data_IF_125670213550
#
_entry.id   IF_125670213550
#
_cell.length_a   1.000
_cell.length_b   1.000
_cell.length_c   1.000
_cell.angle_alpha   90.00
_cell.angle_beta   90.00
_cell.angle_gamma   90.00
#
_symmetry.space_group_name_H-M   'P 1'
#
loop_
_entity.id
_entity.type
_entity.pdbx_description
1 polymer ?
#
# COMPACT_ATOMS: atom_id res chain seq x y z
N UNK A 1 -43.24 -29.37 40.25
CA UNK A 1 -44.66 -29.05 39.70
C UNK A 1 -44.80 -28.20 38.92
N UNK A 2 -45.22 -28.81 37.76
CA UNK A 2 -46.08 -30.08 37.16
C UNK A 2 -45.72 -29.68 35.65
N UNK A 3 -45.29 -31.12 35.21
CA UNK A 3 -46.02 -31.95 34.50
C UNK A 3 -46.63 -31.47 33.13
N UNK A 4 -47.11 -31.89 32.19
CA UNK A 4 -47.77 -32.89 31.27
C UNK A 4 -47.38 -32.63 29.56
N UNK A 5 -46.52 -33.58 29.27
CA UNK A 5 -46.94 -34.56 28.76
C UNK A 5 -48.11 -34.76 26.93
N UNK A 6 -47.57 -35.22 25.83
CA UNK A 6 -48.02 -35.87 25.07
C UNK A 6 -49.18 -35.87 24.51
N UNK A 7 -49.16 -36.01 23.32
CA UNK A 7 -49.53 -37.38 22.36
C UNK A 7 -49.64 -37.09 20.74
N UNK A 8 -49.02 -38.23 20.30
CA UNK A 8 -48.73 -38.82 18.65
C UNK A 8 -50.16 -38.97 18.73
N UNK A 9 -50.27 -39.03 17.07
CA UNK A 9 -51.03 -40.29 16.00
C UNK A 9 -50.90 -39.42 14.97
N UNK A 10 -50.51 -39.88 13.78
CA UNK A 10 -49.88 -41.87 13.14
C UNK A 10 -50.99 -41.81 12.06
N UNK A 11 -50.38 -42.15 10.60
CA UNK A 11 -51.04 -42.70 9.83
C UNK A 11 -50.90 -42.14 8.47
N UNK A 12 -49.73 -42.91 8.17
CA UNK A 12 -50.22 -44.21 6.87
C UNK A 12 -50.23 -43.89 5.16
N UNK A 13 -49.58 -43.95 4.34
CA UNK A 13 -49.77 -44.13 3.05
C UNK A 13 -50.50 -44.98 2.34
N UNK A 14 -51.09 -44.45 1.05
CA UNK A 14 -50.42 -45.42 -0.21
C UNK A 14 -49.56 -44.71 -1.49
N UNK A 15 -48.78 -45.62 -1.83
CA UNK A 15 -48.39 -45.50 -3.05
C UNK A 15 -49.10 -45.70 -4.36
N UNK A 16 -48.82 -44.85 -5.28
CA UNK A 16 -48.77 -44.98 -6.92
C UNK A 16 -48.19 -45.37 -7.70
N UNK A 17 -47.59 -45.65 -8.48
CA UNK A 17 -46.69 -45.41 -9.73
C UNK A 17 -47.48 -44.31 -10.49
N UNK A 18 -46.63 -43.91 -11.58
CA UNK A 18 -46.72 -43.94 -13.13
C UNK A 18 -45.56 -42.92 -13.81
N UNK A 19 -44.35 -43.37 -14.76
CA UNK A 19 -43.92 -42.68 -16.09
C UNK A 19 -43.05 -41.76 -16.02
N UNK A 20 -42.18 -41.67 -16.35
CA UNK A 20 -40.94 -40.85 -16.48
C UNK A 20 -41.27 -40.42 -17.73
N UNK A 21 -41.27 -38.43 -17.87
CA UNK A 21 -41.09 -37.74 -18.68
C UNK A 21 -39.75 -37.28 -18.42
N UNK A 22 -38.89 -36.98 -19.55
CA UNK A 22 -37.66 -36.50 -19.36
C UNK A 22 -37.87 -34.86 -19.75
N UNK A 23 -38.20 -34.06 -18.58
CA UNK A 23 -37.96 -32.72 -18.78
C UNK A 23 -36.38 -31.84 -18.63
N UNK A 24 -35.71 -31.42 -19.70
CA UNK A 24 -34.72 -30.68 -20.33
C UNK A 24 -34.37 -29.68 -18.66
N UNK A 25 -33.21 -29.70 -18.25
CA UNK A 25 -33.04 -28.77 -16.86
C UNK A 25 -32.92 -27.68 -17.96
N UNK A 26 -33.49 -26.45 -18.18
CA UNK A 26 -33.46 -25.27 -18.00
C UNK A 26 -32.54 -24.47 -16.88
N UNK A 27 -31.10 -24.06 -16.95
CA UNK A 27 -30.36 -23.65 -16.09
C UNK A 27 -31.32 -22.33 -15.35
N UNK A 28 -31.69 -22.68 -13.92
CA UNK A 28 -32.95 -21.93 -13.32
C UNK A 28 -31.40 -20.55 -12.87
N UNK A 29 -32.43 -19.07 -13.28
CA UNK A 29 -31.69 -17.94 -13.19
C UNK A 29 -32.20 -17.37 -11.84
N UNK A 30 -31.22 -17.22 -10.94
CA UNK A 30 -31.78 -17.19 -9.57
C UNK A 30 -32.78 -15.24 -9.27
N UNK A 31 -33.66 -15.25 -8.25
CA UNK A 31 -34.58 -14.38 -8.72
C UNK A 31 -34.04 -12.89 -8.59
N UNK A 32 -32.88 -12.69 -7.97
CA UNK A 32 -31.94 -11.34 -8.14
C UNK A 32 -31.87 -11.06 -9.42
N UNK A 33 -31.92 -11.39 -10.73
CA UNK A 33 -31.38 -11.20 -12.13
C UNK A 33 -32.50 -10.54 -12.93
N UNK A 34 -33.74 -10.52 -12.21
CA UNK A 34 -35.12 -10.34 -12.60
C UNK A 34 -35.25 -8.68 -13.08
N UNK A 35 -34.53 -7.74 -11.63
CA UNK A 35 -34.74 -6.40 -11.25
C UNK A 35 -33.67 -5.23 -11.89
N UNK A 36 -32.66 -5.68 -12.78
CA UNK A 36 -31.70 -5.13 -13.25
C UNK A 36 -32.05 -3.85 -14.15
N UNK A 37 -31.90 -2.81 -14.08
CA UNK A 37 -31.95 -1.33 -15.37
C UNK A 37 -31.26 -1.65 -16.60
N UNK A 38 -32.34 -1.63 -17.85
CA UNK A 38 -32.22 -2.26 -18.81
C UNK A 38 -30.46 -2.14 -19.69
N UNK A 39 -29.66 -1.25 -18.96
CA UNK A 39 -28.25 -0.86 -19.18
C UNK A 39 -27.30 -1.51 -18.23
N UNK A 40 -27.84 -1.99 -17.44
CA UNK A 40 -26.71 -2.79 -16.36
C UNK A 40 -25.99 -3.62 -17.40
N UNK A 41 -24.36 -3.31 -17.18
CA UNK A 41 -23.25 -3.95 -17.58
C UNK A 41 -22.75 -4.56 -16.33
N UNK A 42 -22.67 -5.87 -16.50
CA UNK A 42 -21.98 -6.42 -14.99
C UNK A 42 -20.35 -6.06 -15.24
N UNK A 43 -19.50 -5.53 -14.03
CA UNK A 43 -18.59 -4.76 -14.59
C UNK A 43 -17.85 -6.39 -14.39
N UNK A 44 -16.81 -6.68 -15.16
CA UNK A 44 -16.35 -7.96 -14.65
C UNK A 44 -15.66 -8.30 -13.56
N UNK A 45 -15.53 -9.36 -12.74
CA UNK A 45 -14.44 -9.56 -11.14
C UNK A 45 -13.34 -8.73 -11.92
N UNK A 46 -12.63 -9.12 -12.40
CA UNK A 46 -10.78 -8.70 -13.35
C UNK A 46 -11.19 -7.31 -13.15
N UNK A 47 -12.12 -6.80 -13.47
CA UNK A 47 -11.73 -4.85 -13.89
C UNK A 47 -12.97 -4.38 -12.17
N UNK A 48 -12.79 -4.96 -11.63
CA UNK A 48 -13.35 -4.53 -10.09
C UNK A 48 -12.16 -3.30 -9.37
N UNK A 49 -10.80 -3.71 -9.25
CA UNK A 49 -9.93 -3.46 -8.89
C UNK A 49 -9.79 -2.04 -9.50
N UNK A 50 -10.07 -2.02 -10.54
CA UNK A 50 -9.65 -0.56 -12.08
C UNK A 50 -10.80 0.04 -11.53
N UNK A 51 -11.86 -0.45 -10.94
CA UNK A 51 -13.13 0.92 -10.78
C UNK A 51 -12.81 1.22 -9.43
N UNK A 52 -12.09 0.87 -8.71
CA UNK A 52 -11.65 1.20 -7.06
C UNK A 52 -11.35 2.85 -6.96
N UNK A 53 -11.55 3.31 -6.30
CA UNK A 53 -11.05 5.01 -5.65
C UNK A 53 -9.13 4.85 -5.62
N UNK A 54 -8.63 3.56 -4.81
CA UNK A 54 -7.55 3.31 -4.89
C UNK A 54 -6.55 3.03 -6.11
N UNK A 55 -7.27 3.13 -7.42
CA UNK A 55 -6.66 3.00 -8.62
C UNK A 55 -6.49 3.73 -9.53
N UNK A 56 -7.76 4.81 -9.27
CA UNK A 56 -8.07 5.27 -9.75
C UNK A 56 -7.58 6.89 -9.55
N UNK A 57 -7.40 7.04 -8.08
CA UNK A 57 -6.72 8.15 -7.30
C UNK A 57 -5.27 8.05 -7.40
N UNK A 58 -4.79 6.75 -6.84
CA UNK A 58 -3.57 6.61 -6.11
C UNK A 58 -3.00 5.85 -6.76
N UNK A 59 -2.85 5.24 -8.23
CA UNK A 59 -2.08 4.25 -9.27
C UNK A 59 -1.38 5.81 -9.81
N UNK A 60 0.18 5.58 -10.13
CA UNK A 60 0.89 6.82 -10.99
C UNK A 60 1.87 5.79 -11.58
N UNK A 61 2.04 6.54 -12.71
CA UNK A 61 3.21 6.12 -13.14
C UNK A 61 4.91 6.41 -12.41
N UNK A 62 5.92 6.81 -12.91
CA UNK A 62 6.88 6.89 -11.87
C UNK A 62 7.03 8.52 -12.17
N UNK A 63 7.20 9.04 -13.64
CA UNK A 63 7.07 10.14 -13.52
C UNK A 63 6.06 10.99 -13.04
N UNK A 64 4.64 10.87 -13.51
CA UNK A 64 3.59 11.64 -12.26
C UNK A 64 3.56 11.63 -11.25
N UNK A 65 4.21 10.40 -10.34
CA UNK A 65 4.71 10.31 -8.61
C UNK A 65 5.32 11.29 -8.61
N UNK A 66 6.73 11.72 -9.82
CA UNK A 66 7.75 12.55 -9.06
C UNK A 66 7.01 13.82 -9.83
N UNK A 67 6.59 13.95 -10.98
CA UNK A 67 5.79 15.58 -10.84
C UNK A 67 5.50 16.22 -10.15
N UNK A 68 4.36 15.17 -9.24
CA UNK A 68 3.00 15.66 -8.15
C UNK A 68 4.17 15.94 -6.91
N UNK A 69 5.15 15.27 -6.52
CA UNK A 69 6.03 15.30 -5.25
C UNK A 69 7.01 16.84 -6.11
N UNK A 70 7.11 17.38 -7.30
CA UNK A 70 7.95 18.32 -7.18
C UNK A 70 7.03 19.49 -6.99
N UNK A 71 5.80 19.40 -7.44
CA UNK A 71 4.83 20.10 -7.68
C UNK A 71 4.60 20.69 -6.25
N UNK A 72 3.99 19.42 -5.24
CA UNK A 72 4.20 19.63 -3.86
C UNK A 72 5.14 20.73 -3.15
N UNK A 73 6.36 20.56 -3.45
CA UNK A 73 7.52 20.59 -2.85
C UNK A 73 7.68 21.63 -2.95
N UNK A 74 7.38 22.56 -4.50
CA UNK A 74 7.67 23.80 -5.05
C UNK A 74 6.45 24.34 -4.00
N UNK A 75 5.12 24.51 -4.22
CA UNK A 75 4.44 25.18 -3.43
C UNK A 75 4.60 25.36 -2.04
N UNK A 76 5.30 24.36 -1.55
CA UNK A 76 5.96 24.13 -0.18
C UNK A 76 7.11 25.31 -0.07
N UNK A 77 8.19 25.38 -0.64
CA UNK A 77 9.16 26.49 -0.59
C UNK A 77 8.50 27.64 -0.47
N UNK A 78 7.75 27.73 -1.45
CA UNK A 78 7.38 29.56 -2.12
C UNK A 78 6.42 29.63 -0.58
N UNK A 79 5.60 28.85 -0.02
CA UNK A 79 4.95 29.36 1.24
C UNK A 79 6.01 29.46 2.93
N UNK A 80 6.96 29.07 2.55
CA UNK A 80 8.07 29.27 3.70
C UNK A 80 8.63 30.40 3.33
N UNK A 81 9.46 30.47 1.86
CA UNK A 81 9.73 31.75 1.67
C UNK A 81 9.29 33.10 2.38
N UNK A 82 8.00 33.11 1.45
CA UNK A 82 7.19 34.42 1.64
C UNK A 82 6.94 34.11 3.62
N UNK A 83 7.10 33.16 4.27
CA UNK A 83 6.82 32.92 5.75
C UNK A 83 8.02 33.62 6.44
N UNK A 84 9.40 33.48 5.60
CA UNK A 84 10.56 33.62 6.15
C UNK A 84 10.42 35.24 5.89
N UNK A 85 10.11 35.74 4.94
CA UNK A 85 10.46 36.83 4.28
C UNK A 85 9.18 38.04 5.47
N UNK A 86 7.96 37.73 5.72
CA UNK A 86 6.99 37.87 6.78
C UNK A 86 7.86 38.26 7.93
N UNK A 87 8.55 37.21 8.51
CA UNK A 87 9.43 37.32 9.47
C UNK A 87 10.43 38.03 9.75
N UNK A 88 10.93 38.22 8.66
CA UNK A 88 12.09 39.40 8.75
C UNK A 88 11.80 40.80 8.49
N UNK A 89 10.34 41.10 8.09
CA UNK A 89 9.67 42.78 8.18
C UNK A 89 9.09 42.61 9.49
N UNK A 90 8.46 41.53 10.06
CA UNK A 90 7.91 41.99 11.31
C UNK A 90 8.93 41.83 12.42
N UNK A 91 10.23 41.66 12.37
CA UNK A 91 11.03 41.63 13.54
C UNK A 91 12.39 42.31 13.07
N UNK A 92 12.56 43.42 13.95
CA UNK A 92 14.16 43.65 13.81
C UNK A 92 15.44 42.89 14.32
N UNK A 93 15.96 41.84 13.13
CA UNK A 93 17.04 41.14 13.85
C UNK A 93 18.00 41.93 13.99
N UNK A 94 19.22 41.36 14.46
CA UNK A 94 20.29 41.80 14.41
C UNK A 94 21.27 41.14 13.10
N UNK A 95 22.41 41.13 12.14
CA UNK A 95 22.90 41.03 11.43
C UNK A 95 23.62 39.81 11.63
N UNK A 96 23.77 39.62 12.28
CA UNK A 96 23.86 38.19 12.96
C UNK A 96 23.18 36.67 13.05
N UNK A 97 22.16 37.61 13.56
CA UNK A 97 20.61 36.42 13.82
C UNK A 97 20.13 36.33 12.27
N UNK A 98 19.92 37.35 11.36
CA UNK A 98 19.89 37.29 10.25
C UNK A 98 21.08 36.43 9.38
N UNK A 99 22.08 36.40 9.32
CA UNK A 99 22.93 35.33 9.10
C UNK A 99 22.74 33.67 8.90
N UNK A 100 22.32 34.09 10.51
CA UNK A 100 22.06 32.38 11.55
C UNK A 100 21.23 31.91 11.00
N UNK A 101 19.71 33.25 10.45
CA UNK A 101 18.91 32.19 9.81
C UNK A 101 18.68 31.56 8.20
N UNK A 102 19.26 32.53 7.91
CA UNK A 102 19.60 32.63 6.13
C UNK A 102 20.68 30.99 6.22
N UNK A 103 21.40 30.86 7.17
CA UNK A 103 22.09 29.26 6.89
C UNK A 103 21.26 28.26 7.39
N UNK A 104 20.67 28.52 8.47
CA UNK A 104 19.42 26.93 9.20
C UNK A 104 18.10 27.17 8.77
N UNK A 105 17.35 28.10 8.49
CA UNK A 105 15.95 27.66 7.93
C UNK A 105 16.16 27.62 6.55
N UNK A 106 16.61 26.93 5.49
CA UNK A 106 16.28 26.84 4.19
C UNK A 106 15.54 25.46 3.85
N UNK A 107 15.02 26.22 3.22
CA UNK A 107 13.67 24.88 2.62
C UNK A 107 13.83 23.74 2.17
N UNK A 108 13.24 22.45 2.74
CA UNK A 108 13.51 21.51 2.08
C UNK A 108 13.63 20.78 1.09
N UNK A 109 14.99 20.21 0.37
CA UNK A 109 14.50 19.56 -1.22
C UNK A 109 13.70 18.63 -1.38
N UNK A 110 13.33 18.12 -2.69
CA UNK A 110 12.02 17.01 -2.98
C UNK A 110 12.60 15.42 -1.92
N UNK A 111 14.12 15.75 -1.99
CA UNK A 111 14.83 14.11 -1.52
C UNK A 111 14.48 14.24 0.10
N UNK A 112 14.77 15.77 0.22
CA UNK A 112 14.89 15.16 1.83
C UNK A 112 13.67 15.10 2.24
N UNK A 113 12.46 15.87 1.49
CA UNK A 113 10.90 15.56 2.06
C UNK A 113 10.74 13.99 2.44
N UNK A 114 10.94 13.45 0.93
CA UNK A 114 10.56 12.14 0.66
C UNK A 114 11.09 11.58 1.81
N UNK A 115 11.93 11.79 2.24
CA UNK A 115 13.07 11.16 3.34
C UNK A 115 12.96 10.77 4.63
N UNK A 116 12.10 12.30 5.22
CA UNK A 116 11.63 12.22 5.81
C UNK A 116 9.94 11.98 6.22
N UNK A 117 9.47 11.47 4.83
CA UNK A 117 7.96 11.13 5.23
C UNK A 117 8.29 9.44 5.03
N UNK A 118 9.01 9.14 4.72
CA UNK A 118 9.66 7.35 4.79
C UNK A 118 9.94 6.97 6.06
N UNK A 119 10.80 8.22 6.45
CA UNK A 119 11.07 7.73 8.42
C UNK A 119 10.34 8.04 8.92
N UNK A 120 9.21 8.51 8.95
CA UNK A 120 7.56 8.55 9.37
C UNK A 120 6.74 7.83 9.37
N UNK A 121 6.73 7.32 8.06
CA UNK A 121 6.14 6.48 7.84
C UNK A 121 6.56 4.62 8.51
N UNK A 122 7.47 4.88 8.90
CA UNK A 122 8.06 3.28 9.27
C UNK A 122 7.61 3.81 10.69
N UNK A 123 7.93 4.99 11.36
CA UNK A 123 7.42 4.98 12.61
C UNK A 123 6.00 4.81 12.50
N UNK A 124 4.69 5.40 11.47
CA UNK A 124 3.63 4.60 11.69
C UNK A 124 3.18 3.36 11.87
N UNK A 125 3.97 3.05 11.32
CA UNK A 125 4.27 1.29 11.37
C UNK A 125 4.41 0.90 12.48
N UNK A 126 5.48 1.02 13.06
CA UNK A 126 5.98 0.53 14.45
C UNK A 126 5.33 0.75 15.83
N UNK A 127 4.93 2.45 15.67
CA UNK A 127 3.72 2.32 16.73
C UNK A 127 2.50 1.55 16.70
N UNK A 128 1.98 1.79 15.22
CA UNK A 128 0.74 0.61 15.06
C UNK A 128 0.93 -0.56 15.49
N UNK A 129 1.97 -1.36 15.16
CA UNK A 129 2.38 -2.91 15.76
C UNK A 129 2.83 -2.82 16.98
N UNK A 130 2.94 -1.74 18.14
CA UNK A 130 3.33 -1.64 19.17
C UNK A 130 1.54 -1.60 20.10
N UNK A 131 1.01 -1.22 19.37
CA UNK A 131 -0.43 -0.84 19.38
C UNK A 131 -0.91 -2.11 19.04
N UNK A 132 -0.49 -3.50 18.60
CA UNK A 132 -1.15 -4.80 18.61
C UNK A 132 -2.31 -4.51 18.21
N UNK A 133 -2.44 -3.77 16.79
CA UNK A 133 -3.26 -3.47 15.67
C UNK A 133 -3.62 -4.55 14.71
N UNK A 134 -4.58 -5.10 14.11
CA UNK A 134 -4.34 -5.62 13.27
C UNK A 134 -3.25 -5.58 11.87
N UNK A 135 -3.12 -6.37 11.32
CA UNK A 135 -2.42 -6.62 10.04
C UNK A 135 -3.04 -5.08 9.12
N UNK A 136 -3.72 -5.02 8.80
CA UNK A 136 -4.57 -4.31 7.79
C UNK A 136 -4.88 -2.82 8.10
N UNK A 137 -5.12 -2.85 9.67
CA UNK A 137 -4.82 -1.37 10.38
C UNK A 137 -3.83 -0.68 9.68
N UNK A 138 -3.01 -1.42 9.97
CA UNK A 138 -1.33 -1.04 10.15
C UNK A 138 -0.68 -0.66 8.73
N UNK A 139 -1.71 -1.78 7.60
CA UNK A 139 -1.21 -1.22 6.13
C UNK A 139 -2.24 -0.25 5.88
N UNK A 140 -3.34 -0.25 5.94
CA UNK A 140 -3.94 1.38 5.70
C UNK A 140 -3.67 2.72 6.44
N UNK A 141 -3.15 2.65 7.88
CA UNK A 141 -2.27 3.50 8.70
C UNK A 141 -1.20 3.74 7.68
N UNK A 142 -0.38 3.38 7.21
CA UNK A 142 1.05 3.89 6.42
C UNK A 142 0.24 4.54 5.15
N UNK A 143 -0.85 3.57 3.90
CA UNK A 143 -1.05 4.19 3.20
C UNK A 143 -1.48 5.39 3.42
N UNK A 144 -2.57 5.93 4.57
CA UNK A 144 -3.17 6.85 4.58
C UNK A 144 -1.71 8.12 5.10
N UNK A 145 -1.04 7.74 6.00
CA UNK A 145 0.06 8.62 5.73
C UNK A 145 1.30 9.22 4.91
N UNK A 146 1.35 8.12 4.15
CA UNK A 146 1.95 8.10 2.56
C UNK A 146 1.06 9.18 1.50
N UNK A 147 0.16 8.82 1.67
CA UNK A 147 -1.40 9.47 0.67
C UNK A 147 -1.20 11.06 0.83
N UNK A 148 -1.22 11.40 2.55
CA UNK A 148 -1.46 12.65 3.20
C UNK A 148 -0.56 13.69 2.72
N UNK A 149 0.96 13.08 2.44
CA UNK A 149 2.51 13.70 2.38
C UNK A 149 2.61 13.79 0.54
N UNK A 150 1.91 13.18 -0.11
CA UNK A 150 1.84 13.36 -1.44
C UNK A 150 0.71 14.68 -1.62
N UNK A 151 -0.34 15.13 -1.26
CA UNK A 151 -1.02 16.40 -1.34
C UNK A 151 -0.88 17.44 -0.37
N UNK A 152 0.17 17.57 0.68
CA UNK A 152 0.72 18.00 1.54
C UNK A 152 2.45 18.15 2.01
N UNK A 153 2.95 19.17 2.10
CA UNK A 153 4.07 19.03 2.29
C UNK A 153 4.77 18.38 4.15
N UNK A 154 5.63 18.22 4.16
CA UNK A 154 6.53 18.28 5.82
C UNK A 154 6.53 19.75 6.42
N UNK A 155 6.92 20.57 5.61
CA UNK A 155 7.17 22.14 5.37
C UNK A 155 5.83 22.30 6.00
N UNK A 156 4.87 22.45 5.90
CA UNK A 156 3.51 22.88 6.00
C UNK A 156 2.54 22.27 7.45
N UNK A 157 3.05 21.31 7.26
CA UNK A 157 2.52 20.13 8.62
C UNK A 157 3.51 18.96 9.03
N UNK A 158 3.99 19.60 10.42
CA UNK A 158 5.06 18.48 11.20
C UNK A 158 3.99 16.90 10.87
N UNK A 159 4.78 15.95 10.18
CA UNK A 159 4.95 14.79 10.20
C UNK A 159 4.23 13.98 11.30
N UNK A 160 4.81 14.54 12.97
CA UNK A 160 4.88 14.19 14.04
C UNK A 160 3.09 14.35 14.61
N UNK A 161 2.71 15.56 14.06
CA UNK A 161 1.54 15.62 14.67
C UNK A 161 -0.04 14.88 13.86
N UNK A 162 0.46 14.06 12.70
CA UNK A 162 -0.40 13.33 12.03
C UNK A 162 -0.16 12.29 11.91
N UNK A 163 0.47 11.39 12.90
CA UNK A 163 0.65 10.23 12.83
C UNK A 163 0.23 9.32 13.58
N UNK A 164 -0.88 9.97 14.65
CA UNK A 164 -1.81 9.08 15.67
C UNK A 164 -3.17 9.61 15.13
N UNK A 165 -3.06 10.14 14.22
CA UNK A 165 -4.87 10.86 13.48
C UNK A 165 -4.68 9.95 12.74
N UNK A 166 -3.45 9.47 11.61
CA UNK A 166 -3.85 8.28 10.47
C UNK A 166 -3.65 7.02 11.34
N UNK A 167 -3.27 6.72 12.36
CA UNK A 167 -3.43 5.32 12.42
C UNK A 167 -4.87 4.97 13.33
N UNK A 168 -5.61 6.56 13.92
CA UNK A 168 -6.48 6.05 14.46
C UNK A 168 -7.56 6.47 13.32
N UNK A 169 -7.41 7.23 12.36
CA UNK A 169 -8.25 7.12 11.24
C UNK A 169 -8.74 5.92 10.47
N UNK A 170 -7.46 4.94 10.55
CA UNK A 170 -7.27 3.73 9.96
C UNK A 170 -7.75 2.79 10.75
N UNK A 171 -8.11 2.68 12.18
CA UNK A 171 -8.73 2.07 12.74
C UNK A 171 -10.55 2.20 12.45
N UNK A 172 -10.97 3.40 12.70
CA UNK A 172 -12.38 3.47 11.94
C UNK A 172 -12.44 3.25 10.56
N UNK A 173 -11.49 3.25 9.53
CA UNK A 173 -11.93 2.49 7.83
C UNK A 173 -11.59 1.29 8.00
N UNK A 174 -10.88 0.17 8.96
CA UNK A 174 -11.20 -1.16 8.93
C UNK A 174 -11.99 -1.57 10.01
N UNK A 175 -13.50 -0.86 10.13
CA UNK A 175 -14.34 -1.32 11.07
C UNK A 175 -13.39 -1.98 12.69
N UNK A 176 -12.23 -1.65 13.05
CA UNK A 176 -11.61 -1.77 14.40
C UNK A 176 -12.20 -0.88 15.57
N UNK A 177 -13.04 -1.12 16.40
CA UNK A 177 -13.83 -0.10 17.31
C UNK A 177 -12.91 0.16 18.46
N UNK A 178 -12.20 1.24 18.14
CA UNK A 178 -11.73 1.58 19.70
C UNK A 178 -12.12 3.37 19.96
N UNK A 179 -12.73 3.47 20.81
CA UNK A 179 -12.80 4.73 21.50
C UNK A 179 -11.30 6.25 21.53
N UNK A 180 -12.20 7.25 21.31
CA UNK A 180 -10.57 8.27 21.01
C UNK A 180 -9.84 8.46 22.18
N UNK A 181 -10.00 8.33 23.55
CA UNK A 181 -9.78 8.27 24.76
C UNK A 181 -9.11 6.81 24.92
N UNK A 182 -9.56 5.54 24.61
CA UNK A 182 -8.55 4.66 24.76
C UNK A 182 -7.44 4.21 24.11
N UNK A 183 -7.50 5.05 23.04
CA UNK A 183 -6.71 5.29 21.82
C UNK A 183 -5.33 6.23 22.38
N UNK A 184 -6.00 7.04 22.79
CA UNK A 184 -5.15 8.46 23.33
C UNK A 184 -4.20 7.88 24.91
N UNK A 185 -4.78 6.84 25.48
CA UNK A 185 -4.10 6.76 26.66
C UNK A 185 -3.03 5.15 26.07
N UNK A 186 -3.73 4.06 25.37
CA UNK A 186 -2.38 3.31 24.32
C UNK A 186 -1.62 3.94 24.08
N UNK A 187 -1.61 5.14 22.75
CA UNK A 187 -0.91 5.21 21.97
C UNK A 187 0.23 6.48 22.93
N UNK A 188 -0.26 7.06 24.13
CA UNK A 188 0.57 7.86 25.20
C UNK A 188 0.41 9.73 24.51
N UNK A 189 -0.69 9.42 23.77
CA UNK A 189 -0.75 10.56 23.25
C UNK A 189 -1.90 11.50 23.95
N UNK A 190 -2.89 12.73 23.57
CA UNK A 190 -3.76 14.19 23.47
C UNK A 190 -5.22 13.59 22.98
N UNK A 191 -6.14 13.52 23.09
CA UNK A 191 -7.34 13.32 22.17
C UNK A 191 -7.61 14.68 21.25
N UNK A 192 -7.17 15.76 22.11
CA UNK A 192 -7.29 16.84 21.11
C UNK A 192 -6.34 16.53 19.59
N UNK A 193 -5.19 16.58 20.30
CA UNK A 193 -4.46 16.28 18.86
C UNK A 193 -4.24 15.49 17.53
N UNK A 194 -4.80 14.26 18.25
CA UNK A 194 -5.45 13.29 17.45
C UNK A 194 -6.75 13.31 16.27
N UNK A 195 -7.78 14.65 16.76
CA UNK A 195 -8.71 14.71 16.51
C UNK A 195 -8.27 16.06 15.35
N UNK A 196 -7.60 17.10 16.07
CA UNK A 196 -6.92 17.98 15.01
C UNK A 196 -7.25 18.27 13.63
N UNK A 197 -6.34 16.93 13.51
CA UNK A 197 -5.96 16.80 11.64
C UNK A 197 -6.89 15.88 10.98
N UNK A 198 -7.50 15.10 11.82
CA UNK A 198 -8.65 14.39 11.12
C UNK A 198 -9.48 14.89 9.81
N UNK A 199 -10.21 16.15 9.45
CA UNK A 199 -10.53 16.30 8.59
C UNK A 199 -9.89 17.07 7.70
N UNK A 200 -8.91 17.54 8.03
CA UNK A 200 -7.84 17.96 6.58
C UNK A 200 -7.39 16.50 6.03
N UNK A 201 -7.05 15.13 7.14
CA UNK A 201 -6.16 14.32 6.53
C UNK A 201 -7.49 13.61 5.77
N UNK A 202 -8.88 13.39 6.08
CA UNK A 202 -9.87 12.65 5.12
C UNK A 202 -9.82 13.70 3.76
N UNK A 203 -9.98 14.99 3.73
CA UNK A 203 -9.84 16.05 2.55
C UNK A 203 -8.80 15.94 1.75
N UNK A 204 -7.45 15.52 2.32
CA UNK A 204 -6.70 14.90 1.92
C UNK A 204 -6.66 13.52 1.49
N UNK A 205 -6.54 12.86 1.47
CA UNK A 205 -7.50 11.38 1.08
C UNK A 205 -8.45 11.23 0.05
N UNK A 206 -8.75 12.78 -0.17
CA UNK A 206 -10.15 12.48 -1.33
C UNK A 206 -11.17 11.91 -0.74
N UNK A 207 -11.66 11.82 0.74
CA UNK A 207 -12.57 10.91 0.94
C UNK A 207 -12.48 9.48 0.28
N UNK A 208 -11.17 9.05 -0.41
CA UNK A 208 -11.24 7.38 -0.10
C UNK A 208 -10.31 6.87 0.57
N UNK A 209 -11.06 6.13 1.64
CA UNK A 209 -10.82 5.53 2.56
C UNK A 209 -10.56 3.59 2.38
N UNK A 210 -11.04 3.26 1.33
CA UNK A 210 -11.27 2.10 0.84
C UNK A 210 -9.45 1.54 0.60
N UNK A 211 -8.99 0.60 0.84
CA UNK A 211 -7.64 0.35 0.68
C UNK A 211 -7.38 -1.24 0.31
N UNK A 212 -7.08 -1.21 -0.96
CA UNK A 212 -6.92 -2.93 -0.85
C UNK A 212 -5.62 -3.06 -0.48
N UNK A 213 -5.08 -4.32 0.19
CA UNK A 213 -3.73 -4.95 0.76
C UNK A 213 -3.47 -5.72 0.09
N UNK A 214 -1.82 -6.19 -0.24
CA UNK A 214 -1.23 -7.39 -0.85
C UNK A 214 -1.34 -8.79 0.13
N UNK A 215 -2.12 -8.48 1.59
CA UNK A 215 -2.41 -9.55 2.32
C UNK A 215 -3.33 -10.86 1.76
N UNK A 216 -4.79 -10.11 1.57
CA UNK A 216 -5.52 -10.92 0.70
C UNK A 216 -5.36 -11.83 -0.67
N UNK A 217 -4.75 -11.59 -1.47
CA UNK A 217 -3.97 -11.91 -2.44
C UNK A 217 -3.11 -12.49 -2.10
N UNK A 218 -2.40 -12.52 -1.14
CA UNK A 218 -1.24 -13.38 -0.54
C UNK A 218 -1.88 -14.74 0.08
N UNK A 219 -3.10 -14.62 0.97
CA UNK A 219 -3.92 -15.83 0.67
C UNK A 219 -4.56 -16.22 -0.15
N UNK A 220 -5.13 -15.95 -1.22
CA UNK A 220 -5.40 -16.28 -2.32
C UNK A 220 -4.26 -17.44 -3.09
N UNK A 221 -3.42 -16.48 -3.06
CA UNK A 221 -2.04 -17.27 -4.06
C UNK A 221 -1.63 -18.59 -3.21
N UNK A 222 -1.51 -18.62 -1.71
CA UNK A 222 -1.08 -19.57 -0.92
C UNK A 222 -2.78 -20.53 -1.25
N UNK A 223 -3.33 -20.63 -0.71
CA UNK A 223 -4.69 -21.46 -1.43
C UNK A 223 -4.66 -21.94 -2.83
N UNK A 224 -4.33 -21.42 -3.81
CA UNK A 224 -4.57 -21.77 -5.19
C UNK A 224 -2.97 -22.59 -5.35
N UNK A 225 -1.93 -21.69 -4.95
CA UNK A 225 -0.69 -22.77 -4.90
C UNK A 225 -0.82 -24.32 -4.59
N UNK A 226 -1.49 -24.65 -3.12
CA UNK A 226 -1.50 -25.64 -2.61
C UNK A 226 -2.38 -26.45 -3.21
N UNK A 227 -3.28 -26.12 -3.93
CA UNK A 227 -4.61 -26.71 -5.40
C UNK A 227 -3.89 -27.23 -6.40
N UNK A 228 -3.11 -26.16 -6.70
CA UNK A 228 -2.70 -26.65 -8.16
C UNK A 228 -1.47 -27.55 -7.59
N UNK A 229 -0.63 -27.57 -6.46
CA UNK A 229 0.86 -28.49 -6.07
C UNK A 229 0.25 -29.73 -5.83
N UNK A 230 -0.63 -29.84 -5.39
CA UNK A 230 -1.45 -30.80 -4.14
C UNK A 230 -0.25 -32.13 -4.27
N UNK A 231 0.13 -32.37 -2.93
CA UNK A 231 1.28 -33.91 -2.86
C UNK A 231 2.74 -33.25 -3.34
N UNK A 232 2.85 -32.45 -4.29
CA UNK A 232 3.89 -32.14 -4.83
C UNK A 232 5.33 -30.56 -3.73
N UNK A 233 4.34 -29.91 -2.94
CA UNK A 233 4.87 -29.35 -1.78
C UNK A 233 4.81 -29.48 -0.52
N UNK A 234 5.61 -29.23 0.59
CA UNK A 234 5.19 -29.25 2.24
C UNK A 234 4.33 -28.31 2.38
N UNK A 235 3.12 -28.71 3.09
CA UNK A 235 2.16 -27.89 4.07
C UNK A 235 3.27 -26.60 5.16
N UNK A 236 4.35 -27.43 5.59
CA UNK A 236 4.83 -26.82 6.95
C UNK A 236 6.28 -25.86 5.99
N UNK A 237 6.46 -26.32 4.60
CA UNK A 237 7.08 -24.91 4.16
C UNK A 237 6.65 -23.81 3.51
N UNK A 238 5.28 -24.06 3.25
CA UNK A 238 4.31 -23.47 2.98
C UNK A 238 4.09 -22.49 3.70
N UNK A 239 3.67 -22.63 4.67
CA UNK A 239 3.51 -21.91 6.01
C UNK A 239 4.87 -21.08 6.24
N UNK A 240 6.37 -21.38 6.26
CA UNK A 240 7.01 -20.31 6.45
C UNK A 240 7.08 -19.40 5.28
N UNK A 241 7.19 -20.10 4.06
CA UNK A 241 7.28 -18.75 2.92
C UNK A 241 6.58 -18.15 3.20
N UNK A 242 4.30 -18.11 3.87
CA UNK A 242 3.22 -17.26 3.91
C UNK A 242 4.00 -16.36 4.83
N UNK A 243 4.96 -16.54 5.76
CA UNK A 243 5.06 -15.47 6.88
C UNK A 243 6.19 -15.00 6.56
N UNK A 244 7.20 -15.35 5.48
CA UNK A 244 8.43 -14.62 5.07
C UNK A 244 7.71 -13.34 4.41
N UNK A 245 6.73 -13.86 2.81
CA UNK A 245 6.06 -12.84 2.61
C UNK A 245 5.17 -11.92 2.84
N UNK A 246 4.91 -12.12 4.08
CA UNK A 246 3.98 -11.38 5.06
C UNK A 246 5.27 -10.25 5.72
N UNK A 247 6.04 -10.65 6.03
CA UNK A 247 7.31 -9.82 5.96
C UNK A 247 7.31 -8.56 4.77
N UNK A 248 7.59 -9.50 3.79
CA UNK A 248 8.14 -8.59 2.65
C UNK A 248 7.15 -7.57 2.05
N UNK A 249 5.79 -7.69 2.35
CA UNK A 249 4.72 -7.54 2.16
C UNK A 249 4.91 -5.88 2.55
N UNK A 250 4.99 -6.12 4.31
CA UNK A 250 5.01 -5.01 4.87
C UNK A 250 6.31 -4.15 5.00
N UNK A 251 7.01 -4.74 4.51
CA UNK A 251 7.97 -3.43 4.26
C UNK A 251 7.95 -3.12 2.58
N UNK A 252 7.38 -3.60 1.86
CA UNK A 252 6.91 -2.88 0.37
C UNK A 252 6.13 -1.55 0.55
N UNK A 253 4.99 -2.21 1.86
CA UNK A 253 4.01 -0.64 1.84
C UNK A 253 4.74 0.28 2.19
N UNK A 254 5.88 0.58 2.39
CA UNK A 254 6.58 1.73 3.06
C UNK A 254 7.73 2.07 1.57
N UNK A 255 7.56 1.47 0.49
CA UNK A 255 8.34 2.23 -0.60
C UNK A 255 7.22 2.16 -1.35
N UNK A 256 7.54 2.90 -2.68
CA UNK A 256 6.59 3.30 -3.52
C UNK A 256 5.89 2.23 -5.09
N UNK A 257 6.22 0.93 -4.68
CA UNK A 257 5.50 -0.09 -5.11
C UNK A 257 4.19 0.09 -4.96
N UNK A 258 3.78 0.70 -3.60
CA UNK A 258 1.81 0.81 -3.83
C UNK A 258 1.34 1.55 -4.66
N UNK A 259 2.29 2.60 -5.10
CA UNK A 259 1.59 3.60 -6.48
C UNK A 259 1.51 2.57 -8.06
N UNK A 260 2.79 1.75 -8.04
CA UNK A 260 2.96 1.61 -8.93
C UNK A 260 2.28 0.40 -9.32
N UNK A 261 2.38 -0.53 -8.79
CA UNK A 261 2.02 -2.07 -8.78
C UNK A 261 0.52 -2.91 -7.96
N UNK A 262 -0.30 -3.50 -8.55
CA UNK A 262 -1.51 -3.85 -8.06
C UNK A 262 -1.27 -4.87 -6.65
N UNK A 263 -2.81 -4.88 -6.00
CA UNK A 263 -1.95 -5.75 -4.50
C UNK A 263 -1.28 -7.70 -5.22
N UNK A 264 -2.12 -7.43 -6.26
CA UNK A 264 -1.78 -9.09 -6.49
C UNK A 264 -0.27 -9.04 -7.19
N UNK A 265 0.63 -8.10 -7.95
CA UNK A 265 1.65 -8.25 -8.35
C UNK A 265 2.52 -7.80 -7.53
N UNK A 266 2.13 -6.84 -6.26
CA UNK A 266 3.02 -7.15 -5.14
C UNK A 266 3.23 -7.95 -4.34
N UNK A 267 2.06 -9.30 -4.09
CA UNK A 267 2.47 -10.86 -3.64
C UNK A 267 2.86 -11.66 -4.44
N UNK A 268 2.55 -11.11 -5.79
CA UNK A 268 3.85 -12.26 -6.72
C UNK A 268 5.33 -11.63 -6.62
N UNK A 269 5.28 -10.93 -6.50
CA UNK A 269 6.38 -10.56 -6.44
C UNK A 269 7.57 -10.77 -5.08
N UNK A 270 6.82 -10.46 -4.00
CA UNK A 270 7.10 -10.68 -3.14
C UNK A 270 7.23 -12.51 -2.73
N UNK A 271 6.22 -13.40 -3.09
CA UNK A 271 6.50 -14.94 -3.34
C UNK A 271 8.15 -15.54 -4.51
N UNK A 272 8.11 -14.55 -5.44
CA UNK A 272 9.20 -14.51 -6.39
C UNK A 272 10.70 -14.23 -5.39
N UNK A 273 10.43 -13.08 -4.49
CA UNK A 273 11.33 -12.83 -3.66
C UNK A 273 12.30 -14.41 -2.82
N UNK A 274 11.16 -14.90 -2.21
CA UNK A 274 11.07 -15.87 -1.00
C UNK A 274 11.23 -17.21 -2.15
N UNK A 275 10.94 -17.77 -3.37
CA UNK A 275 11.12 -18.84 -3.76
C UNK A 275 10.43 -18.70 -5.27
N UNK A 276 11.34 -18.48 -5.75
CA UNK A 276 11.47 -18.25 -6.99
C UNK A 276 10.85 -19.25 -7.93
N UNK A 277 11.61 -20.94 -7.38
CA UNK A 277 11.33 -22.00 -8.01
C UNK A 277 9.67 -22.34 -7.96
N UNK A 278 9.48 -21.83 -6.90
CA UNK A 278 7.84 -22.33 -6.37
C UNK A 278 6.98 -21.44 -7.35
N UNK A 279 7.03 -20.37 -7.29
CA UNK A 279 6.51 -19.06 -8.15
C UNK A 279 6.49 -19.26 -9.72
N UNK A 280 7.93 -19.95 -9.99
CA UNK A 280 7.65 -20.58 -11.61
C UNK A 280 7.21 -22.06 -11.88
N UNK A 281 7.26 -23.01 -11.34
CA UNK A 281 6.66 -24.45 -11.61
C UNK A 281 5.03 -23.85 -10.93
N UNK A 282 4.47 -22.92 -10.62
CA UNK A 282 3.23 -22.64 -10.19
C UNK A 282 2.70 -21.86 -11.04
N UNK A 283 3.58 -20.84 -11.88
CA UNK A 283 2.88 -20.58 -13.52
C UNK A 283 2.93 -21.19 -14.41
N UNK A 284 4.17 -22.36 -14.50
CA UNK A 284 3.83 -23.62 -15.72
C UNK A 284 2.37 -24.36 -15.68
N UNK A 285 2.25 -24.54 -14.36
CA UNK A 285 1.22 -25.01 -13.97
C UNK A 285 -0.06 -24.63 -14.13
N UNK A 286 -0.16 -23.10 -14.17
CA UNK A 286 -1.28 -22.63 -14.39
C UNK A 286 -1.47 -21.77 -15.61
N UNK A 287 -0.53 -21.96 -16.31
CA UNK A 287 -0.32 -21.97 -17.91
C UNK A 287 0.28 -22.58 -18.70
N UNK A 288 -0.16 -23.58 -18.76
CA UNK A 288 0.57 -25.13 -19.32
C UNK A 288 0.85 -24.88 -21.06
N UNK A 289 0.57 -23.68 -21.21
CA UNK A 289 0.57 -23.58 -23.02
C UNK A 289 2.14 -22.45 -23.02
N UNK A 290 3.01 -22.08 -21.90
CA UNK A 290 4.08 -21.45 -22.38
C UNK A 290 5.00 -22.10 -22.30
N UNK A 291 5.15 -22.59 -23.74
CA UNK A 291 6.45 -22.91 -25.13
C UNK A 291 7.79 -21.48 -24.83
N UNK A 292 8.24 -20.78 -24.28
CA UNK A 292 8.92 -20.19 -24.16
C UNK A 292 10.23 -19.70 -23.29
N UNK A 293 10.08 -20.43 -21.89
CA UNK A 293 11.07 -20.60 -20.90
C UNK A 293 12.32 -21.99 -21.08
N UNK A 294 13.00 -21.83 -22.24
CA UNK A 294 14.24 -22.50 -22.84
C UNK A 294 15.34 -21.28 -22.96
N UNK A 295 16.58 -20.84 -22.72
CA UNK A 295 17.42 -20.42 -22.92
C UNK A 295 17.63 -21.37 -24.57
N UNK A 296 18.71 -20.71 -25.16
CA UNK A 296 18.56 -20.85 -26.75
C UNK A 296 19.53 -22.32 -26.85
N UNK A 297 19.87 -23.44 -26.71
CA UNK A 297 20.86 -24.15 -27.01
C UNK A 297 20.35 -24.70 -28.48
N UNK A 298 21.46 -23.73 -29.06
CA UNK A 298 22.01 -24.04 -30.30
C UNK A 298 21.39 -25.05 -31.37
N UNK A 299 21.75 -24.33 -32.28
CA UNK A 299 21.40 -25.36 -33.76
C UNK A 299 21.00 -26.81 -33.74
N UNK A 300 19.84 -27.37 -34.60
CA UNK A 300 20.36 -28.02 -35.84
C UNK A 300 19.02 -28.00 -36.78
N UNK A 301 19.58 -27.60 -37.90
CA UNK A 301 18.54 -27.98 -38.94
C UNK A 301 18.18 -29.19 -39.47
N UNK A 302 17.35 -29.94 -40.13
CA UNK A 302 16.99 -31.09 -41.28
C UNK A 302 15.61 -30.58 -41.35
N UNK A 303 15.21 -30.35 -42.86
CA UNK A 303 13.71 -30.61 -43.64
C UNK A 303 13.14 -31.86 -43.51
N UNK A 304 11.79 -31.66 -43.63
CA UNK A 304 11.10 -32.09 -45.27
C UNK A 304 9.34 -31.74 -44.72
N UNK A 305 9.36 -31.60 -46.03
CA UNK A 305 7.86 -31.05 -46.37
C UNK A 305 6.74 -32.07 -46.51
N UNK A 306 6.00 -32.72 -45.79
CA UNK A 306 4.33 -33.07 -47.01
C UNK A 306 3.29 -32.71 -45.99
N UNK A 307 2.39 -32.17 -47.00
CA UNK A 307 0.78 -31.66 -47.00
C UNK A 307 0.22 -32.94 -45.95
N UNK A 308 -0.84 -31.96 -45.39
CA UNK A 308 -2.19 -32.60 -45.34
C UNK A 308 -3.22 -31.58 -44.79
N UNK A 309 -3.98 -31.18 -45.67
CA UNK A 309 -5.25 -29.84 -45.56
C UNK A 309 -6.59 -30.57 -44.89
N UNK A 310 -6.40 -30.36 -43.60
CA UNK A 310 -8.01 -30.76 -43.08
C UNK A 310 -7.93 -29.83 -41.76
N UNK A 311 -7.74 -28.61 -41.12
CA UNK A 311 -7.59 -28.56 -39.64
C UNK A 311 -9.33 -27.73 -39.80
N UNK A 312 -10.13 -28.05 -39.12
CA UNK A 312 -11.04 -27.10 -38.64
C UNK A 312 -11.03 -26.07 -37.83
N UNK A 313 -12.22 -24.67 -38.14
CA UNK A 313 -12.24 -23.49 -37.70
C UNK A 313 -12.25 -23.65 -36.21
N UNK A 314 -12.28 -24.57 -35.32
CA UNK A 314 -11.88 -24.89 -33.77
C UNK A 314 -10.70 -24.82 -33.32
N UNK A 315 -9.46 -25.77 -34.49
CA UNK A 315 -7.91 -25.30 -34.01
C UNK A 315 -7.66 -23.75 -34.02
N UNK A 316 -8.45 -23.30 -34.82
CA UNK A 316 -7.67 -21.89 -35.38
C UNK A 316 -7.91 -21.01 -34.13
N UNK A 317 -9.09 -21.27 -33.54
CA UNK A 317 -9.79 -20.36 -32.23
C UNK A 317 -8.90 -20.72 -30.79
N UNK A 318 -8.29 -22.59 -30.45
CA UNK A 318 -7.99 -22.79 -29.93
C UNK A 318 -6.63 -22.04 -29.70
N UNK A 319 -5.68 -22.72 -30.83
CA UNK A 319 -3.93 -21.73 -30.56
C UNK A 319 -4.16 -20.54 -30.61
N UNK A 320 -5.21 -19.59 -31.11
CA UNK A 320 -5.10 -17.96 -30.99
C UNK A 320 -5.48 -17.42 -29.12
N UNK A 321 -6.39 -18.57 -28.54
CA UNK A 321 -6.42 -18.39 -26.93
C UNK A 321 -5.07 -18.55 -26.49
N UNK A 322 -4.59 -19.75 -26.79
CA UNK A 322 -2.88 -20.34 -26.29
C UNK A 322 -1.88 -18.86 -26.16
N UNK A 323 -2.21 -18.77 -27.80
CA UNK A 323 -0.80 -18.10 -27.97
C UNK A 323 -1.33 -16.63 -27.00
N UNK A 324 -2.35 -15.80 -26.79
CA UNK A 324 -2.90 -15.11 -26.41
C UNK A 324 -2.28 -15.24 -24.85
N UNK A 325 -2.98 -16.32 -24.28
CA UNK A 325 -2.13 -16.78 -22.66
C UNK A 325 -1.11 -16.67 -21.94
N UNK A 326 0.11 -17.28 -23.15
CA UNK A 326 1.20 -17.34 -23.37
C UNK A 326 1.87 -15.99 -23.17
N UNK A 327 1.73 -15.26 -24.07
CA UNK A 327 1.90 -14.00 -24.05
C UNK A 327 1.86 -13.05 -22.89
N UNK A 328 1.12 -13.06 -22.37
CA UNK A 328 0.17 -12.31 -21.08
C UNK A 328 1.05 -12.93 -20.25
N UNK A 329 1.56 -14.14 -19.70
CA UNK A 329 2.28 -14.56 -19.01
C UNK A 329 3.31 -14.28 -18.51
N UNK A 330 4.39 -14.07 -20.05
CA UNK A 330 5.27 -13.40 -20.16
C UNK A 330 5.36 -11.85 -19.92
N UNK A 331 4.71 -11.39 -20.22
CA UNK A 331 3.93 -9.88 -19.31
C UNK A 331 4.01 -9.26 -18.40
N UNK A 332 3.36 -10.27 -17.80
CA UNK A 332 2.84 -10.60 -16.52
C UNK A 332 4.39 -11.26 -15.37
N UNK A 333 5.05 -11.85 -15.85
CA UNK A 333 6.64 -11.97 -15.07
C UNK A 333 7.47 -11.64 -15.01
N UNK A 334 7.65 -10.62 -16.46
CA UNK A 334 8.62 -9.10 -16.57
C UNK A 334 8.05 -8.06 -15.75
N UNK A 335 6.37 -7.72 -15.36
CA UNK A 335 6.59 -6.67 -14.29
C UNK A 335 6.24 -7.06 -13.32
N UNK A 336 6.45 -8.56 -12.47
CA UNK A 336 6.74 -9.12 -11.20
C UNK A 336 8.49 -9.08 -10.94
N UNK A 337 8.91 -8.87 -11.92
CA UNK A 337 10.43 -8.89 -11.60
C UNK A 337 10.60 -7.45 -11.56
N UNK A 338 10.40 -6.87 -12.37
CA UNK A 338 10.31 -5.23 -12.14
C UNK A 338 9.79 -4.67 -10.68
N UNK A 339 8.72 -5.13 -10.48
CA UNK A 339 7.89 -5.07 -8.90
C UNK A 339 9.55 -5.82 -7.97
N UNK A 340 10.13 -6.75 -8.21
CA UNK A 340 10.77 -7.47 -7.36
C UNK A 340 12.01 -6.41 -7.14
N UNK A 341 12.64 -6.21 -7.92
CA UNK A 341 13.98 -5.40 -8.05
C UNK A 341 13.67 -4.31 -6.96
N UNK A 342 12.35 -3.47 -7.90
CA UNK A 342 11.95 -2.49 -6.56
C UNK A 342 11.77 -2.12 -4.91
N UNK A 343 10.92 -4.01 -5.13
CA UNK A 343 10.89 -3.90 -2.95
C UNK A 343 12.26 -4.52 -2.53
N UNK A 344 13.54 -4.65 -3.34
CA UNK A 344 14.92 -5.43 -2.68
C UNK A 344 15.45 -3.93 -2.85
N UNK A 345 15.10 -2.33 -3.46
CA UNK A 345 15.96 -1.53 -3.41
C UNK A 345 16.33 -1.04 -1.82
N UNK A 346 17.30 -1.06 -1.48
CA UNK A 346 17.42 -0.59 -0.20
C UNK A 346 17.14 0.78 0.01
N UNK A 347 16.95 1.12 0.87
CA UNK A 347 16.18 2.40 1.39
C UNK A 347 17.13 3.06 2.48
N UNK A 348 18.52 3.92 2.19
CA UNK A 348 19.45 3.92 2.96
C UNK A 348 19.53 5.22 3.69
N UNK A 349 18.14 5.41 4.54
CA UNK A 349 18.10 6.83 5.12
C UNK A 349 18.60 6.15 6.76
N UNK A 350 19.41 6.51 6.90
CA UNK A 350 20.11 6.85 8.41
C UNK A 350 19.21 7.54 8.65
N UNK A 351 18.88 7.01 11.20
CA UNK A 351 18.54 7.92 11.61
C UNK A 351 19.07 9.19 12.26
N UNK A 352 20.11 9.61 11.44
CA UNK A 352 21.46 11.00 11.92
C UNK A 352 20.75 11.98 10.73
N UNK A 353 20.47 11.08 9.61
CA UNK A 353 19.92 12.24 8.47
C UNK A 353 18.27 12.48 8.58
N UNK A 354 17.97 11.45 9.07
CA UNK A 354 16.69 12.20 9.53
C UNK A 354 16.27 12.84 10.76
N UNK A 355 16.93 12.93 11.84
CA UNK A 355 17.14 13.70 12.95
C UNK A 355 17.77 15.36 11.62
N UNK A 356 18.76 15.41 11.43
CA UNK A 356 19.45 16.37 10.23
C UNK A 356 18.09 17.12 9.90
N UNK A 357 17.34 16.48 8.85
CA UNK A 357 16.42 16.87 7.81
C UNK A 357 15.42 17.40 8.55
N UNK A 358 15.01 17.06 10.24
CA UNK A 358 13.92 16.84 10.82
C UNK A 358 14.29 18.43 11.74
N UNK A 359 15.63 18.30 12.15
CA UNK A 359 15.89 19.97 12.48
C UNK A 359 16.00 21.45 11.89
N UNK A 360 16.59 20.90 10.22
CA UNK A 360 16.03 22.14 9.18
C UNK A 360 14.44 22.12 9.38
N UNK A 361 13.68 21.12 8.84
CA UNK A 361 12.62 21.30 8.76
C UNK A 361 12.09 22.17 9.97
N UNK A 362 12.15 22.01 11.09
CA UNK A 362 11.59 22.83 12.53
C UNK A 362 12.14 24.42 12.77
N UNK A 363 12.94 24.53 12.07
CA UNK A 363 13.77 26.21 11.96
C UNK A 363 12.74 26.90 10.70
N UNK A 364 12.60 25.80 9.40
CA UNK A 364 11.64 26.55 8.47
C UNK A 364 10.45 26.57 9.48
N UNK A 365 9.64 26.12 9.68
CA UNK A 365 8.33 26.23 10.49
C UNK A 365 8.76 27.39 11.67
N UNK A 366 9.84 27.04 12.61
CA UNK A 366 9.77 27.87 13.83
C UNK A 366 10.88 28.56 13.46
N UNK A 367 10.85 29.96 12.63
CA UNK A 367 12.03 30.65 12.72
C UNK A 367 12.56 31.55 14.38
N UNK A 368 11.32 31.88 14.46
CA UNK A 368 11.42 32.60 16.20
C UNK A 368 12.35 31.67 17.42
N UNK A 369 11.84 30.00 16.90
CA UNK A 369 12.54 29.41 17.74
C UNK A 369 14.58 29.35 17.92
N UNK A 370 14.76 29.77 16.80
CA UNK A 370 16.11 29.84 15.81
C UNK A 370 16.94 31.50 16.73
N UNK A 371 15.92 32.38 16.83
CA UNK A 371 16.42 33.28 16.93
C UNK A 371 16.50 33.79 18.37
N UNK A 372 15.24 32.92 19.32
CA UNK A 372 15.76 32.94 20.74
C UNK A 372 16.97 31.52 21.24
N UNK A 373 16.78 30.52 20.55
CA UNK A 373 18.07 29.95 20.68
C UNK A 373 19.46 30.80 20.99
N UNK A 374 19.96 31.51 20.00
CA UNK A 374 21.03 32.50 19.17
C UNK A 374 21.34 33.36 20.85
N UNK A 375 20.18 33.89 21.11
CA UNK A 375 20.34 34.82 22.01
C UNK A 375 20.70 34.88 23.48
N UNK A 376 20.09 32.99 23.57
CA UNK A 376 20.19 32.52 24.92
C UNK A 376 21.84 32.35 25.18
N UNK A 377 22.24 31.12 23.85
CA UNK A 377 23.73 31.47 23.55
C UNK A 377 24.59 32.61 23.73
N UNK A 378 24.24 33.66 22.53
CA UNK A 378 25.23 34.74 23.22
C UNK A 378 25.16 35.82 24.56
N UNK A 379 24.42 35.21 25.14
CA UNK A 379 23.72 35.83 26.69
C UNK A 379 24.57 34.73 27.64
N UNK A 380 24.83 33.35 27.37
CA UNK A 380 25.61 32.78 27.96
C UNK A 380 26.78 32.81 28.01
N UNK A 381 27.75 32.80 26.54
CA UNK A 381 29.07 33.29 26.32
C UNK A 381 29.38 34.26 27.04
N UNK A 382 28.59 35.96 27.00
CA UNK A 382 28.88 36.92 27.71
C UNK A 382 29.02 36.87 28.97
N UNK A 383 27.81 36.39 30.15
CA UNK A 383 27.87 36.00 31.57
C UNK A 383 29.26 34.93 31.71
N UNK A 384 29.58 34.10 30.87
CA UNK A 384 31.17 33.16 31.08
C UNK A 384 31.86 34.07 30.70
N UNK A 385 32.46 35.17 29.98
CA UNK A 385 33.35 35.87 29.86
C UNK A 385 33.69 36.82 31.18
N UNK A 386 32.10 37.49 31.77
CA UNK A 386 32.66 37.99 32.78
C UNK A 386 33.00 37.83 33.55
N UNK A 387 32.53 36.37 33.63
CA UNK A 387 32.99 35.36 35.55
C UNK A 387 34.56 35.25 35.17
N UNK A 388 34.75 35.05 33.67
CA UNK A 388 36.74 34.59 33.52
C UNK A 388 37.08 36.23 33.65
N UNK A 389 36.52 37.69 33.48
CA UNK A 389 37.00 38.44 33.42
C UNK A 389 37.12 38.66 34.93
N UNK A 390 36.47 38.50 36.26
CA UNK A 390 36.53 38.90 37.50
C UNK A 390 37.29 37.54 38.14
N UNK A 391 38.33 36.97 38.08
CA UNK A 391 39.24 36.04 38.29
C UNK A 391 40.84 36.36 38.00
#
# INVERSE_FOLDING_TARGET
MTDIQTDEKGASNPATSSAAEKEKETPSTSPAEKNKPPNYKRISDDDIYRHSSQYRMWSYTREQLQEKRIDTNARAVAYIEENLLKFREAHDLAEEEMKVLEAKAIPLTMEEELNLVNFYAKKVQVIAQHLNLPTEVVATSISFFRRFFLENSVMQIDPKSIVHTTIFLACKSENYFISVDSFAQKAKSNRESILKFEFKLLESLKFSLLNHHPYKPLHGFFLDIQNILYGKVDLNYMGQIYDRCKRRISGALLSDVVYFYTPPQITLAALLIEDEALVTRYLEMKFPNVEGIQEPEAENMTKEAQNDTSKTENDKKQNTKDEKSSIDAVKLLAVIRECKDLIEEPNPLSTEDAKRIAAKNYYCQNPSSLVQKLKRKMNEDTSTAEKRQKI
#
